data_IF_402670645917
#
_entry.id   IF_402670645917
#
_cell.length_a   1.000
_cell.length_b   1.000
_cell.length_c   1.000
_cell.angle_alpha   90.00
_cell.angle_beta   90.00
_cell.angle_gamma   90.00
#
_symmetry.space_group_name_H-M   'P 1'
#
loop_
_entity.id
_entity.type
_entity.pdbx_description
1 polymer ?
#
# COMPACT_ATOMS: atom_id res chain seq x y z
N UNK A 1 9.12 15.20 -19.03
CA UNK A 1 10.31 15.20 -18.15
C UNK A 1 10.78 16.13 -17.99
N UNK A 2 10.03 16.64 -16.66
CA UNK A 2 10.29 18.52 -15.85
C UNK A 2 10.30 17.82 -14.62
N UNK A 3 11.09 18.68 -13.63
CA UNK A 3 10.87 18.56 -12.59
C UNK A 3 10.20 19.47 -12.10
N UNK A 4 9.09 19.76 -11.36
CA UNK A 4 8.60 21.12 -10.89
C UNK A 4 8.25 21.32 -9.15
N UNK A 5 8.23 22.26 -8.50
CA UNK A 5 8.27 22.55 -7.37
C UNK A 5 7.61 23.85 -6.91
N UNK A 6 6.72 23.43 -5.71
CA UNK A 6 5.83 24.69 -5.63
C UNK A 6 6.85 25.72 -4.33
N UNK A 7 6.19 26.83 -4.72
CA UNK A 7 6.43 27.93 -3.59
C UNK A 7 6.49 27.42 -2.11
N UNK A 8 7.32 27.99 -0.85
CA UNK A 8 7.01 26.70 -0.10
C UNK A 8 5.99 27.45 1.26
N UNK A 9 5.38 27.09 1.20
CA UNK A 9 3.93 27.42 2.25
C UNK A 9 3.61 26.69 3.11
N UNK A 10 3.84 25.25 3.51
CA UNK A 10 4.12 24.27 4.02
C UNK A 10 4.54 24.12 5.12
N UNK A 11 3.82 25.12 6.56
CA UNK A 11 4.45 25.20 7.56
C UNK A 11 4.87 23.81 8.59
N UNK A 12 5.89 23.27 8.69
CA UNK A 12 6.50 21.85 9.86
C UNK A 12 8.10 22.42 10.09
N UNK A 13 8.21 21.98 11.59
CA UNK A 13 9.81 22.04 12.31
C UNK A 13 10.42 23.50 11.55
N UNK A 14 9.29 24.41 12.51
CA UNK A 14 10.40 25.89 12.55
C UNK A 14 10.72 26.35 10.50
N UNK A 15 10.07 25.92 9.61
CA UNK A 15 10.60 26.40 8.47
C UNK A 15 9.13 26.06 8.00
N UNK A 16 9.39 26.64 6.28
CA UNK A 16 8.29 26.25 5.29
C UNK A 16 9.44 25.28 4.14
N UNK A 17 8.18 24.50 3.77
CA UNK A 17 8.31 23.08 3.00
C UNK A 17 7.58 23.73 1.22
N UNK A 18 8.18 23.48 0.41
CA UNK A 18 7.81 23.13 -0.79
C UNK A 18 8.13 21.51 -0.74
N UNK A 19 6.97 21.09 -2.25
CA UNK A 19 7.19 19.78 -2.57
C UNK A 19 7.93 19.82 -4.07
N UNK A 20 8.39 18.85 -4.04
CA UNK A 20 9.70 18.58 -5.93
C UNK A 20 8.95 17.13 -6.09
N UNK A 21 8.63 17.35 -7.69
CA UNK A 21 7.76 16.26 -8.08
C UNK A 21 8.27 15.98 -9.61
N UNK A 22 8.37 14.83 -10.28
CA UNK A 22 8.31 14.68 -11.55
C UNK A 22 6.83 14.14 -11.92
N UNK A 23 6.93 14.62 -13.15
CA UNK A 23 5.27 14.36 -13.91
C UNK A 23 5.78 12.78 -14.53
N UNK A 24 7.20 11.81 -14.84
CA UNK A 24 7.80 10.89 -15.54
C UNK A 24 8.37 9.86 -15.43
N UNK A 25 9.32 10.20 -14.27
CA UNK A 25 9.87 9.50 -13.59
C UNK A 25 10.70 9.85 -12.34
N UNK A 26 10.33 8.93 -11.06
CA UNK A 26 11.24 8.58 -9.69
C UNK A 26 12.52 8.46 -10.03
N UNK A 27 13.35 8.23 -10.81
CA UNK A 27 14.71 8.01 -10.99
C UNK A 27 15.12 9.77 -11.44
N UNK A 28 14.92 10.10 -12.23
CA UNK A 28 14.98 11.47 -12.45
C UNK A 28 14.93 12.85 -11.31
N UNK A 29 13.65 12.26 -10.61
CA UNK A 29 13.81 13.01 -9.20
C UNK A 29 14.51 13.02 -8.27
N UNK A 30 14.89 11.69 -8.52
CA UNK A 30 16.11 10.89 -6.98
C UNK A 30 17.46 11.94 -7.76
N UNK A 31 17.88 11.88 -9.04
CA UNK A 31 19.28 12.34 -9.96
C UNK A 31 19.04 13.74 -9.62
N UNK A 32 17.67 14.47 -9.90
CA UNK A 32 17.78 15.88 -9.39
C UNK A 32 18.36 16.52 -7.87
N UNK A 33 17.74 15.58 -7.49
CA UNK A 33 17.67 15.89 -5.98
C UNK A 33 18.54 15.45 -5.25
N UNK A 34 19.37 14.75 -5.15
CA UNK A 34 20.86 14.17 -5.43
C UNK A 34 22.09 15.06 -5.45
N UNK A 35 21.64 15.13 -6.66
CA UNK A 35 22.31 16.58 -7.75
C UNK A 35 22.13 18.11 -6.60
N UNK A 36 20.97 17.88 -6.03
CA UNK A 36 20.56 19.50 -4.96
C UNK A 36 21.23 19.22 -3.65
N UNK A 37 21.61 18.03 -3.55
CA UNK A 37 22.36 17.62 -1.69
C UNK A 37 20.24 17.03 -1.18
N UNK A 38 19.79 17.22 -1.78
CA UNK A 38 18.42 16.67 -0.61
C UNK A 38 18.73 15.39 -0.32
N UNK A 39 18.40 15.36 1.21
CA UNK A 39 18.34 13.79 1.58
C UNK A 39 17.40 12.58 1.00
N UNK A 40 17.63 12.07 0.58
CA UNK A 40 16.91 10.65 0.49
C UNK A 40 15.79 10.39 1.96
N UNK A 41 15.81 10.76 2.64
CA UNK A 41 14.56 10.75 3.77
C UNK A 41 13.68 12.04 4.02
N UNK A 42 13.91 12.89 2.85
CA UNK A 42 12.81 13.95 2.43
C UNK A 42 12.20 13.52 1.50
N UNK A 43 11.98 12.20 0.78
CA UNK A 43 11.72 11.50 -0.43
C UNK A 43 10.14 10.87 0.77
N UNK A 44 8.83 11.34 -0.09
CA UNK A 44 7.87 10.78 0.07
C UNK A 44 7.11 10.01 -0.49
N UNK A 45 7.48 8.88 -0.51
CA UNK A 45 7.59 7.89 -1.99
C UNK A 45 6.95 8.53 -3.46
N UNK A 46 6.70 9.79 -3.84
CA UNK A 46 6.66 10.33 -4.87
C UNK A 46 6.46 11.80 -5.03
N UNK A 47 7.40 12.47 -4.08
CA UNK A 47 7.60 13.60 -4.01
C UNK A 47 8.68 13.67 -2.81
N UNK A 48 9.79 15.89 -2.97
CA UNK A 48 10.48 15.54 -2.11
C UNK A 48 10.03 16.35 -0.94
N UNK A 49 9.99 16.24 0.20
CA UNK A 49 9.88 17.90 0.83
C UNK A 49 11.20 18.71 0.94
N UNK A 50 10.55 19.67 0.42
CA UNK A 50 12.32 20.22 0.53
C UNK A 50 12.15 22.02 1.06
N UNK A 51 13.45 22.15 2.17
CA UNK A 51 12.85 23.52 2.61
C UNK A 51 13.08 24.30 2.02
N UNK A 52 12.63 26.06 2.90
CA UNK A 52 12.37 26.93 1.98
C UNK A 52 14.08 27.22 1.38
N UNK A 53 15.08 27.13 1.93
CA UNK A 53 16.35 27.71 1.91
C UNK A 53 16.67 27.35 0.70
N UNK A 54 16.44 26.14 -0.13
CA UNK A 54 16.64 25.47 -0.89
C UNK A 54 16.19 26.10 -2.33
N UNK A 55 14.63 26.63 -2.23
CA UNK A 55 13.87 26.48 -3.14
C UNK A 55 14.34 27.68 -4.39
N UNK A 56 15.14 28.80 -4.29
CA UNK A 56 15.78 29.27 -5.10
C UNK A 56 16.81 28.86 -5.91
N UNK A 57 17.79 27.75 -5.08
CA UNK A 57 18.43 26.84 -5.60
C UNK A 57 17.73 25.84 -6.51
N UNK A 58 16.98 25.23 -6.35
CA UNK A 58 15.91 24.35 -6.90
C UNK A 58 15.74 25.07 -8.56
N UNK A 59 14.98 25.91 -8.24
CA UNK A 59 14.24 26.86 -9.36
C UNK A 59 15.68 26.92 -10.51
N UNK A 60 16.69 27.73 -9.93
CA UNK A 60 17.84 28.11 -10.54
C UNK A 60 18.81 26.46 -11.08
N UNK A 61 18.52 25.56 -10.52
CA UNK A 61 18.82 24.20 -11.33
C UNK A 61 17.92 23.61 -12.22
N UNK A 62 17.21 24.24 -13.02
CA UNK A 62 15.56 23.91 -14.04
C UNK A 62 14.58 23.77 -12.99
N UNK A 63 13.89 23.29 -12.14
CA UNK A 63 12.92 23.09 -11.46
C UNK A 63 11.92 24.56 -11.94
N UNK A 64 10.25 23.91 -12.62
CA UNK A 64 9.33 24.75 -13.12
C UNK A 64 8.51 24.91 -11.86
N UNK A 65 8.08 26.33 -11.67
CA UNK A 65 7.47 26.31 -10.33
C UNK A 65 5.79 26.31 -10.70
N UNK A 66 4.98 25.33 -9.93
CA UNK A 66 4.14 25.54 -10.10
C UNK A 66 3.34 26.07 -8.95
N UNK A 67 1.58 26.34 -9.24
CA UNK A 67 1.28 26.49 -7.76
C UNK A 67 0.96 24.63 -7.04
N UNK A 68 0.83 25.07 -5.84
CA UNK A 68 0.56 23.27 -5.19
C UNK A 68 -0.61 22.41 -5.79
N UNK A 69 -1.89 23.51 -6.36
CA UNK A 69 -2.76 22.95 -7.29
C UNK A 69 -2.71 22.45 -8.49
N UNK A 70 -1.74 23.07 -9.31
CA UNK A 70 -0.90 22.38 -10.44
C UNK A 70 -0.16 21.51 -10.53
N UNK A 71 0.95 21.77 -9.24
CA UNK A 71 1.55 20.08 -8.92
C UNK A 71 1.23 19.30 -7.99
N UNK A 72 -0.01 19.24 -7.81
CA UNK A 72 -0.84 17.96 -7.60
C UNK A 72 -1.77 17.33 -8.81
N UNK A 73 -1.96 18.34 -9.03
CA UNK A 73 -3.04 17.71 -10.67
C UNK A 73 -2.04 17.14 -11.79
N UNK A 74 -0.66 17.44 -11.98
CA UNK A 74 0.36 17.06 -12.73
C UNK A 74 0.65 15.81 -12.07
N UNK A 75 1.13 15.51 -10.78
CA UNK A 75 1.48 14.19 -9.97
C UNK A 75 0.17 13.00 -10.34
N UNK A 76 -0.63 13.55 -10.03
CA UNK A 76 -1.93 12.91 -10.33
C UNK A 76 -2.05 12.38 -12.19
N UNK A 77 -1.80 12.93 -12.57
CA UNK A 77 -1.60 12.89 -14.54
C UNK A 77 -0.58 11.97 -14.83
N UNK A 78 0.85 11.72 -14.02
CA UNK A 78 1.84 11.37 -13.87
C UNK A 78 1.59 9.69 -13.99
N UNK A 79 0.42 9.40 -13.09
CA UNK A 79 0.56 8.37 -12.38
C UNK A 79 1.72 7.80 -11.51
N UNK A 80 2.12 8.67 -11.17
CA UNK A 80 3.04 8.51 -9.83
C UNK A 80 3.01 8.46 -8.33
N UNK A 81 1.50 9.17 -8.60
CA UNK A 81 0.88 9.59 -7.16
C UNK A 81 0.42 8.48 -6.40
N UNK A 82 1.03 8.30 -5.29
CA UNK A 82 0.97 7.53 -4.04
C UNK A 82 0.09 7.95 -2.96
N UNK A 83 -1.42 8.01 -3.17
CA UNK A 83 -2.25 8.76 -1.99
C UNK A 83 -2.23 8.01 -0.64
N UNK A 84 -2.30 9.17 0.49
CA UNK A 84 -2.14 8.77 1.80
C UNK A 84 -2.83 7.06 2.11
N UNK A 85 -3.93 6.77 1.42
CA UNK A 85 -4.75 5.92 2.14
C UNK A 85 -4.47 4.65 1.04
N UNK A 86 -3.89 4.85 -0.11
CA UNK A 86 -2.63 3.45 -0.30
C UNK A 86 -1.80 3.62 -0.08
N UNK A 87 -1.10 3.91 0.95
CA UNK A 87 0.16 3.78 1.40
C UNK A 87 0.06 2.59 2.17
N UNK A 88 1.43 1.97 1.81
CA UNK A 88 1.04 0.29 2.81
C UNK A 88 1.52 0.51 4.08
N UNK A 89 1.81 1.78 4.64
CA UNK A 89 2.10 1.62 6.42
C UNK A 89 0.55 2.05 7.12
N UNK A 90 -0.30 2.87 6.38
CA UNK A 90 -1.33 2.46 6.96
C UNK A 90 -2.67 2.10 6.64
N UNK A 91 -2.45 0.82 5.31
CA UNK A 91 -3.04 0.07 4.86
C UNK A 91 -2.95 -1.49 5.56
N UNK A 92 -1.47 -1.76 5.89
CA UNK A 92 -1.31 -3.29 6.32
C UNK A 92 -1.70 -3.65 7.75
N UNK A 93 -1.62 -2.58 8.69
CA UNK A 93 -2.15 -3.25 10.02
C UNK A 93 -4.32 -3.40 9.90
N UNK A 94 -4.32 -2.49 8.78
CA UNK A 94 -5.98 -2.76 8.62
C UNK A 94 -6.66 -4.14 7.76
N UNK A 95 -5.27 -4.55 7.27
CA UNK A 95 -5.56 -5.87 5.90
C UNK A 95 -5.19 -6.95 7.26
N UNK A 96 -3.92 -6.64 8.19
CA UNK A 96 -4.04 -7.80 8.96
C UNK A 96 -4.70 -7.83 10.00
N UNK A 97 -5.45 -6.89 10.17
CA UNK A 97 -6.84 -7.35 11.61
C UNK A 97 -8.12 -7.23 10.37
N UNK A 98 -8.32 -7.45 9.65
CA UNK A 98 -9.32 -8.01 8.60
C UNK A 98 -9.16 -9.34 8.30
N UNK A 99 -7.87 -9.67 7.94
CA UNK A 99 -7.79 -11.38 8.23
C UNK A 99 -8.02 -11.81 9.39
N UNK A 100 -7.34 -11.55 10.36
CA UNK A 100 -7.10 -12.16 11.79
C UNK A 100 -9.17 -12.06 12.15
N UNK A 101 -9.79 -11.01 11.74
CA UNK A 101 -11.18 -11.30 12.50
C UNK A 101 -11.84 -12.31 11.29
N UNK A 102 -11.62 -12.80 10.33
CA UNK A 102 -12.48 -13.61 9.00
C UNK A 102 -11.86 -14.66 9.82
N UNK A 103 -11.17 -15.35 10.45
CA UNK A 103 -10.91 -16.59 11.47
C UNK A 103 -11.31 -16.78 12.32
N UNK A 104 -11.68 -15.47 13.25
CA UNK A 104 -11.98 -15.34 14.58
C UNK A 104 -13.27 -16.23 15.20
N UNK A 105 -13.96 -15.98 14.33
CA UNK A 105 -15.32 -16.82 14.51
C UNK A 105 -15.27 -18.01 14.79
N UNK A 106 -14.23 -18.82 13.66
CA UNK A 106 -14.10 -20.32 13.75
C UNK A 106 -12.88 -20.31 14.95
N UNK A 107 -12.15 -19.85 15.10
CA UNK A 107 -10.75 -19.82 16.49
C UNK A 107 -11.56 -19.90 17.56
N UNK A 108 -12.51 -19.13 17.55
CA UNK A 108 -13.22 -19.03 18.80
C UNK A 108 -14.61 -19.57 18.68
N UNK A 109 -14.82 -20.47 17.45
CA UNK A 109 -15.93 -21.24 18.34
C UNK A 109 -15.63 -22.41 19.06
N UNK A 110 -16.10 -22.51 20.30
CA UNK A 110 -16.33 -23.80 21.11
C UNK A 110 -17.10 -25.19 20.03
N UNK A 111 -16.78 -26.08 18.54
CA UNK A 111 -17.37 -26.75 18.05
C UNK A 111 -17.44 -28.03 19.03
N UNK A 112 -18.83 -28.35 19.31
CA UNK A 112 -19.50 -29.55 19.41
C UNK A 112 -18.91 -30.96 20.00
N UNK A 113 -19.30 -30.70 21.21
CA UNK A 113 -19.88 -31.56 21.99
C UNK A 113 -18.86 -33.35 21.86
N UNK A 114 -17.31 -33.43 21.68
CA UNK A 114 -16.15 -34.26 21.28
C UNK A 114 -15.09 -34.59 21.34
N UNK A 115 -14.38 -33.19 20.94
CA UNK A 115 -13.18 -32.92 20.30
C UNK A 115 -12.38 -31.17 21.19
N UNK A 116 -12.38 -31.79 22.74
CA UNK A 116 -11.17 -30.52 23.03
C UNK A 116 -10.47 -30.38 22.39
N UNK A 117 -10.12 -29.41 21.83
CA UNK A 117 -8.69 -28.81 21.31
C UNK A 117 -7.99 -28.15 22.81
N UNK A 118 -6.92 -29.03 22.78
CA UNK A 118 -6.41 -28.42 23.90
C UNK A 118 -5.59 -27.32 23.74
N UNK A 119 -5.60 -26.19 24.65
CA UNK A 119 -5.36 -24.56 24.68
C UNK A 119 -3.64 -24.43 23.72
N UNK A 120 -3.05 -24.92 23.99
CA UNK A 120 -2.00 -25.21 23.36
C UNK A 120 -2.37 -25.52 21.56
N UNK A 121 -2.99 -25.80 20.82
CA UNK A 121 -2.97 -26.51 20.06
C UNK A 121 -4.07 -25.65 19.42
N UNK A 122 -4.42 -24.69 19.79
CA UNK A 122 -5.47 -23.67 19.89
C UNK A 122 -4.98 -22.30 19.74
N UNK A 123 -3.53 -21.82 20.27
CA UNK A 123 -2.75 -20.69 20.37
C UNK A 123 -2.03 -20.91 18.83
N UNK A 124 -1.93 -22.34 18.71
CA UNK A 124 -0.84 -22.52 17.79
C UNK A 124 -1.55 -22.43 16.24
N UNK A 125 -2.94 -23.05 16.24
CA UNK A 125 -3.82 -22.19 15.19
C UNK A 125 -3.78 -20.89 14.63
N UNK A 126 -3.76 -20.31 15.96
CA UNK A 126 -4.02 -18.87 15.84
C UNK A 126 -2.63 -17.87 14.87
N UNK A 127 -0.80 -18.56 15.93
CA UNK A 127 -0.22 -18.32 15.18
C UNK A 127 0.16 -18.52 14.21
N UNK A 128 0.07 -19.56 13.32
CA UNK A 128 -0.18 -20.06 12.30
C UNK A 128 -0.70 -18.93 11.14
N UNK A 129 -2.27 -18.68 11.60
CA UNK A 129 -3.07 -17.94 11.23
C UNK A 129 -2.38 -16.77 10.83
N UNK A 130 -1.83 -15.74 11.87
CA UNK A 130 -1.19 -14.54 12.23
C UNK A 130 -0.10 -14.53 11.05
N UNK A 131 0.61 -15.94 11.00
CA UNK A 131 2.21 -15.90 10.50
C UNK A 131 1.60 -16.09 8.70
N UNK A 132 0.66 -16.76 8.64
CA UNK A 132 0.28 -16.91 6.99
C UNK A 132 -0.44 -15.29 6.64
N UNK A 133 -0.63 -14.14 7.11
CA UNK A 133 -1.49 -13.67 6.26
C UNK A 133 -0.10 -12.09 6.85
N UNK A 134 1.03 -12.26 7.34
CA UNK A 134 1.93 -11.59 7.43
C UNK A 134 2.95 -12.00 5.54
N UNK A 135 2.73 -13.43 5.64
CA UNK A 135 3.59 -13.79 4.09
C UNK A 135 2.49 -13.26 3.46
N UNK A 136 1.51 -13.68 3.45
CA UNK A 136 0.94 -12.94 2.45
C UNK A 136 1.11 -12.00 1.77
N UNK A 137 0.70 -10.98 2.85
CA UNK A 137 0.65 -9.58 2.55
C UNK A 137 2.08 -9.01 2.22
N UNK A 138 3.36 -9.68 2.79
CA UNK A 138 4.74 -9.57 2.31
C UNK A 138 4.94 -10.04 0.89
N UNK A 139 4.02 -10.95 0.37
CA UNK A 139 3.95 -11.25 -1.04
C UNK A 139 3.44 -10.30 -1.80
N UNK A 140 2.43 -9.53 -1.37
CA UNK A 140 1.71 -8.20 -1.85
C UNK A 140 2.46 -7.43 -1.95
N UNK A 141 3.46 -7.08 -0.82
CA UNK A 141 3.91 -5.65 -0.86
C UNK A 141 5.77 -5.95 -1.72
N UNK A 142 5.81 -6.79 -2.69
CA UNK A 142 7.18 -6.47 -3.39
C UNK A 142 7.67 -5.47 -4.03
N UNK A 143 8.55 -4.97 -4.02
CA UNK A 143 8.85 -3.63 -4.79
C UNK A 143 8.70 -3.27 -6.36
N UNK A 144 8.16 -4.52 -6.97
CA UNK A 144 8.28 -4.47 -8.87
C UNK A 144 6.82 -4.26 -8.67
N UNK A 145 5.81 -4.21 -8.08
CA UNK A 145 4.40 -4.65 -7.72
C UNK A 145 4.30 -2.97 -7.90
N UNK A 146 3.51 -2.97 -9.37
CA UNK A 146 2.81 -1.20 -9.54
C UNK A 146 1.86 -0.87 -8.99
N UNK A 147 0.50 -1.87 -9.54
CA UNK A 147 -1.16 -1.87 -9.52
C UNK A 147 -1.27 -2.94 -8.51
N UNK A 148 -1.00 -4.10 -8.48
CA UNK A 148 -0.96 -5.50 -7.82
C UNK A 148 -0.66 -5.41 -6.48
N UNK A 149 -0.39 -4.19 -5.66
CA UNK A 149 -0.60 -4.09 -4.44
C UNK A 149 -1.07 -4.31 -3.29
N UNK A 150 -0.99 -3.84 -1.73
CA UNK A 150 -1.54 -4.06 -0.94
C UNK A 150 -2.98 -2.85 -1.21
N UNK A 151 -2.62 -2.41 -1.53
CA UNK A 151 -3.99 -1.30 -1.94
C UNK A 151 -5.25 -1.61 -2.61
N UNK A 152 -4.86 -2.57 -3.99
CA UNK A 152 -5.49 -3.64 -4.70
C UNK A 152 -6.25 -4.20 -3.68
N UNK A 153 -5.33 -5.25 -2.97
CA UNK A 153 -6.33 -6.09 -2.59
C UNK A 153 -6.95 -5.53 -0.89
N UNK A 154 -6.80 -4.48 -0.43
CA UNK A 154 -7.46 -3.20 0.25
C UNK A 154 -8.72 -3.04 -0.06
N UNK A 155 -8.64 -2.42 -1.82
CA UNK A 155 -10.08 -2.41 -2.37
C UNK A 155 -10.50 -3.38 -2.36
N UNK A 156 -10.34 -4.49 -2.94
CA UNK A 156 -11.51 -5.83 -3.27
C UNK A 156 -11.85 -6.16 -1.83
N UNK A 157 -11.04 -6.05 -1.00
CA UNK A 157 -12.04 -6.40 0.42
C UNK A 157 -13.20 -5.57 0.79
N UNK A 158 -12.37 -4.61 0.48
CA UNK A 158 -14.37 -3.03 0.57
C UNK A 158 -15.27 -3.12 -0.59
N UNK A 159 -14.72 -4.13 -1.37
CA UNK A 159 -15.88 -3.90 -2.50
C UNK A 159 -16.48 -5.14 -2.03
N UNK A 160 -16.05 -6.50 -1.81
CA UNK A 160 -16.96 -7.81 -1.22
C UNK A 160 -17.56 -6.96 -0.33
N UNK A 161 -17.42 -6.34 0.81
CA UNK A 161 -17.89 -5.78 2.10
C UNK A 161 -19.07 -4.57 1.82
N UNK A 162 -19.19 -4.26 0.77
CA UNK A 162 -20.04 -3.59 0.06
C UNK A 162 -20.97 -4.46 -0.45
N UNK A 163 -20.87 -5.28 -1.48
CA UNK A 163 -21.65 -6.62 -2.09
C UNK A 163 -22.14 -7.31 -0.96
N UNK A 164 -21.75 -7.79 -0.16
CA UNK A 164 -22.37 -8.40 1.14
C UNK A 164 -22.67 -8.01 2.16
N UNK A 165 -22.80 -6.64 2.51
CA UNK A 165 -23.43 -6.11 3.59
C UNK A 165 -24.63 -6.26 3.61
N UNK A 166 -25.22 -6.24 2.42
CA UNK A 166 -26.95 -6.27 2.63
C UNK A 166 -27.68 -7.95 1.93
N UNK A 167 -26.71 -9.08 2.06
CA UNK A 167 -27.50 -10.48 1.96
C UNK A 167 -27.42 -10.64 3.54
N UNK A 168 -28.24 -11.81 3.58
CA UNK A 168 -28.56 -12.25 4.62
C UNK A 168 -27.69 -13.27 5.76
N UNK A 169 -26.88 -13.02 5.50
CA UNK A 169 -25.62 -13.26 6.20
C UNK A 169 -24.71 -12.25 6.88
N UNK A 170 -25.01 -11.10 6.43
CA UNK A 170 -24.28 -9.68 6.82
C UNK A 170 -23.12 -9.71 6.98
N UNK A 171 -21.93 -10.40 6.46
CA UNK A 171 -20.98 -10.86 6.19
C UNK A 171 -20.40 -11.20 4.79
N UNK A 172 -19.06 -11.03 4.31
CA UNK A 172 -18.26 -11.40 3.50
C UNK A 172 -17.86 -12.73 3.89
N UNK A 173 -18.14 -13.91 2.69
CA UNK A 173 -17.78 -15.19 3.18
C UNK A 173 -16.38 -15.07 3.00
N UNK A 174 -15.83 -16.50 4.22
CA UNK A 174 -14.37 -16.63 4.00
C UNK A 174 -14.18 -17.21 3.23
N UNK A 175 -14.37 -17.67 2.38
CA UNK A 175 -13.97 -18.45 0.96
C UNK A 175 -13.23 -17.41 0.01
N UNK A 176 -14.37 -15.93 0.20
CA UNK A 176 -14.45 -14.82 -1.32
C UNK A 176 -12.89 -14.02 -0.47
N UNK A 177 -13.15 -14.42 1.00
CA UNK A 177 -11.88 -13.33 1.59
C UNK A 177 -10.61 -14.09 1.11
N UNK A 178 -10.40 -15.32 1.16
CA UNK A 178 -9.47 -16.39 1.19
C UNK A 178 -8.74 -16.02 -0.48
N UNK A 179 -10.29 -16.08 -1.50
CA UNK A 179 -10.03 -15.92 -2.94
C UNK A 179 -8.91 -14.72 -3.18
N UNK A 180 -9.73 -13.46 -2.44
CA UNK A 180 -9.37 -11.75 -2.79
C UNK A 180 -7.61 -12.12 -2.03
N UNK A 181 -7.32 -13.03 -1.12
CA UNK A 181 -5.52 -12.52 -0.80
C UNK A 181 -4.94 -13.80 -1.38
N UNK A 182 -5.44 -14.70 -2.06
CA UNK A 182 -4.61 -15.75 -2.66
C UNK A 182 -4.73 -15.15 -4.47
N UNK A 183 -5.52 -14.61 -5.05
CA UNK A 183 -5.42 -14.57 -6.57
C UNK A 183 -4.34 -14.32 -6.79
N UNK A 184 -3.29 -13.23 -6.13
CA UNK A 184 -2.64 -12.27 -6.81
C UNK A 184 -1.22 -13.03 -6.19
N UNK A 185 -1.54 -13.63 -4.89
CA UNK A 185 -0.29 -13.58 -3.87
C UNK A 185 1.24 -14.13 -5.06
N UNK A 186 0.69 -14.77 -5.88
CA UNK A 186 2.04 -14.86 -7.04
C UNK A 186 2.14 -13.71 -8.11
N UNK A 187 3.09 -13.30 -8.57
CA UNK A 187 3.25 -11.55 -9.90
C UNK A 187 4.64 -11.53 -10.02
N UNK A 188 4.77 -12.31 -11.22
CA UNK A 188 6.52 -12.40 -11.59
C UNK A 188 5.52 -11.49 -12.99
N UNK A 189 4.68 -10.97 -13.32
CA UNK A 189 4.37 -10.59 -14.65
C UNK A 189 3.91 -11.61 -15.76
N UNK A 190 3.67 -12.80 -15.30
CA UNK A 190 3.49 -14.18 -16.38
C UNK A 190 2.75 -14.16 -16.78
N UNK A 191 1.14 -13.44 -16.74
CA UNK A 191 -0.07 -14.12 -17.17
C UNK A 191 -0.34 -15.65 -17.50
N UNK A 192 -1.65 -15.97 -16.63
CA UNK A 192 -1.76 -17.75 -16.54
C UNK A 192 -0.84 -17.97 -16.26
N UNK A 193 0.60 -18.43 -15.78
CA UNK A 193 1.01 -19.35 -14.80
C UNK A 193 1.08 -17.99 -13.33
N UNK A 194 1.25 -16.93 -13.01
CA UNK A 194 1.08 -16.30 -11.85
C UNK A 194 -0.13 -16.98 -11.59
N UNK A 195 -1.40 -16.71 -11.58
CA UNK A 195 -2.69 -17.31 -11.28
C UNK A 195 -2.78 -19.15 -11.33
N UNK A 196 -2.28 -20.03 -11.57
CA UNK A 196 -1.47 -21.18 -11.06
C UNK A 196 -0.80 -21.33 -10.12
N UNK A 197 0.22 -20.70 -9.93
CA UNK A 197 1.16 -20.47 -8.94
C UNK A 197 0.20 -19.79 -8.09
N UNK A 198 -0.61 -19.12 -7.57
CA UNK A 198 -0.99 -18.57 -6.78
C UNK A 198 -2.12 -19.59 -6.18
N UNK A 199 -2.85 -20.64 -7.41
CA UNK A 199 -3.89 -21.25 -6.77
C UNK A 199 -3.62 -22.65 -6.29
N UNK A 200 -2.03 -22.90 -6.20
CA UNK A 200 -1.04 -23.74 -5.69
C UNK A 200 -0.70 -23.18 -4.70
N UNK A 201 -0.44 -22.38 -4.10
CA UNK A 201 -0.17 -21.33 -2.80
C UNK A 201 -1.49 -21.72 -1.89
N UNK A 202 -2.32 -21.82 -2.60
CA UNK A 202 -3.79 -21.72 -1.33
C UNK A 202 -4.54 -23.02 -1.69
N UNK A 203 -3.47 -24.38 -2.27
CA UNK A 203 -3.92 -25.72 -2.10
C UNK A 203 -3.44 -26.42 -0.60
#
# INVERSE_FOLDING_TARGET
MSIYIDPPTWPAHGTVFSHLISDASLAELHEFAAAAGISERAFDRDHYDVPAHLYDELVRAGAKELSGAELTRTLIASSLRIPLKERPEKIRPRLLRAWEAAFAPRLNTPRLKHVEVPAVSQAQLTAQVAELGESLLQAWEQPHRAYHHSGHLSQMLTDLDRLYAHRTQGSTPLALVLAAWFHDAVYEGAPGEDERRSEQLAS
#
